data_IF_126716082315
#
_entry.id   IF_126716082315
#
_cell.length_a   1.000
_cell.length_b   1.000
_cell.length_c   1.000
_cell.angle_alpha   90.00
_cell.angle_beta   90.00
_cell.angle_gamma   90.00
#
_symmetry.space_group_name_H-M   'P 1'
#
loop_
_entity.id
_entity.type
_entity.pdbx_description
1 polymer ?
#
# COMPACT_ATOMS: atom_id res chain seq x y z
N UNK A 1 55.68 6.14 21.97
CA UNK A 1 55.86 4.73 22.42
C UNK A 1 55.48 3.30 21.62
N UNK A 2 55.69 3.06 20.69
CA UNK A 2 55.62 2.11 19.53
C UNK A 2 54.82 0.99 20.41
N UNK A 3 54.12 -0.16 19.83
CA UNK A 3 53.64 -1.65 20.34
C UNK A 3 53.22 -2.03 18.93
N UNK A 4 54.26 -2.91 18.44
CA UNK A 4 53.92 -3.78 17.37
C UNK A 4 53.43 -5.31 18.28
N UNK A 5 52.69 -6.15 17.04
CA UNK A 5 53.14 -7.74 17.09
C UNK A 5 51.46 -7.69 16.90
N UNK A 6 50.70 -9.71 16.83
CA UNK A 6 51.39 -9.88 15.75
C UNK A 6 50.24 -10.22 15.03
N UNK A 7 50.34 -10.73 13.12
CA UNK A 7 49.70 -11.17 12.34
C UNK A 7 49.96 -13.41 12.71
N UNK A 8 48.68 -13.41 12.22
CA UNK A 8 48.34 -14.98 12.25
C UNK A 8 47.76 -15.57 11.03
N UNK A 9 48.39 -15.40 9.85
CA UNK A 9 48.02 -16.33 8.76
C UNK A 9 48.12 -17.69 8.67
N UNK A 10 46.59 -18.50 8.30
CA UNK A 10 46.54 -19.64 8.32
C UNK A 10 46.00 -19.91 6.71
N UNK A 11 46.98 -20.64 5.73
CA UNK A 11 46.33 -21.20 4.76
C UNK A 11 45.78 -22.56 5.23
N UNK A 12 44.29 -23.00 4.45
CA UNK A 12 44.45 -24.50 4.10
C UNK A 12 43.65 -24.14 2.56
N UNK A 13 43.68 -25.21 1.68
CA UNK A 13 43.80 -25.22 0.66
C UNK A 13 42.52 -25.79 -0.54
N UNK A 14 42.46 -25.34 -1.56
CA UNK A 14 41.39 -26.10 -2.89
C UNK A 14 40.78 -27.09 -2.41
N UNK A 15 39.64 -27.44 -3.06
CA UNK A 15 38.87 -28.31 -3.17
C UNK A 15 38.11 -28.34 -4.46
N UNK A 16 37.77 -28.22 -5.95
CA UNK A 16 37.67 -28.12 -6.59
C UNK A 16 37.06 -29.57 -7.23
N UNK A 17 35.42 -29.97 -7.17
CA UNK A 17 35.30 -31.43 -7.69
C UNK A 17 34.05 -30.82 -8.92
N UNK A 18 34.51 -32.30 -9.63
CA UNK A 18 33.90 -32.10 -11.13
C UNK A 18 32.10 -32.33 -11.56
N UNK A 19 32.07 -31.59 -12.67
CA UNK A 19 31.17 -31.84 -13.78
C UNK A 19 30.68 -32.97 -14.17
N UNK A 20 29.87 -33.48 -14.29
CA UNK A 20 29.63 -35.00 -15.14
C UNK A 20 28.58 -34.73 -16.07
N UNK A 21 28.74 -34.83 -17.26
CA UNK A 21 28.24 -35.08 -18.30
C UNK A 21 27.51 -36.62 -18.49
N UNK A 22 26.78 -36.60 -19.04
CA UNK A 22 26.33 -38.44 -19.47
C UNK A 22 25.95 -38.17 -20.61
N UNK A 23 26.70 -38.87 -21.61
CA UNK A 23 26.47 -39.50 -22.86
C UNK A 23 25.72 -40.66 -23.23
N UNK A 24 24.90 -40.21 -24.45
CA UNK A 24 24.33 -41.40 -25.13
C UNK A 24 24.63 -42.73 -25.80
N UNK A 25 23.84 -43.69 -25.45
CA UNK A 25 23.55 -44.63 -26.62
C UNK A 25 22.37 -45.64 -26.40
N UNK A 26 21.24 -46.03 -27.09
CA UNK A 26 20.67 -46.39 -28.40
C UNK A 26 20.99 -47.83 -28.31
N UNK A 27 20.39 -48.92 -28.00
CA UNK A 27 20.14 -50.40 -28.92
C UNK A 27 18.51 -49.95 -29.29
N UNK A 28 18.58 -51.19 -30.58
CA UNK A 28 17.47 -51.43 -30.73
C UNK A 28 17.48 -52.70 -31.01
N UNK A 29 16.34 -53.56 -31.48
CA UNK A 29 15.69 -54.60 -32.31
C UNK A 29 14.68 -55.48 -32.15
N UNK A 30 13.72 -55.04 -33.54
CA UNK A 30 12.55 -55.82 -34.24
C UNK A 30 11.82 -56.78 -33.76
N UNK A 31 10.44 -56.62 -34.13
CA UNK A 31 9.74 -57.06 -34.63
C UNK A 31 8.80 -58.30 -34.82
N UNK A 32 7.61 -58.55 -34.67
CA UNK A 32 6.68 -59.51 -35.53
C UNK A 32 5.24 -58.86 -35.56
N UNK A 33 5.07 -59.15 -36.85
CA UNK A 33 3.87 -58.34 -37.26
C UNK A 33 2.50 -59.70 -36.78
N UNK A 34 0.90 -58.88 -36.97
CA UNK A 34 0.14 -59.64 -37.52
C UNK A 34 -0.81 -58.40 -37.75
N UNK A 35 -2.02 -58.30 -39.22
CA UNK A 35 -2.76 -58.76 -39.77
C UNK A 35 -3.82 -57.08 -39.20
N UNK A 36 -3.68 -56.01 -40.40
CA UNK A 36 -5.21 -55.75 -40.62
C UNK A 36 -6.54 -56.18 -41.09
N UNK A 37 -7.80 -56.02 -40.81
CA UNK A 37 -8.30 -55.32 -41.92
C UNK A 37 -9.27 -53.93 -41.80
N UNK A 38 -8.93 -52.83 -42.43
CA UNK A 38 -9.95 -51.96 -43.26
C UNK A 38 -11.21 -51.54 -42.59
N UNK A 39 -11.04 -50.66 -42.00
CA UNK A 39 -12.64 -49.35 -42.28
C UNK A 39 -13.86 -49.64 -41.62
N UNK A 40 -14.44 -48.53 -40.90
CA UNK A 40 -15.14 -47.94 -40.64
C UNK A 40 -14.80 -46.17 -40.16
N UNK A 41 -15.45 -45.40 -40.81
CA UNK A 41 -15.14 -43.76 -40.67
C UNK A 41 -14.97 -43.18 -39.45
N UNK A 42 -14.40 -41.97 -39.33
CA UNK A 42 -13.90 -41.16 -38.41
C UNK A 42 -15.24 -40.73 -38.36
N UNK A 43 -16.40 -40.48 -36.84
CA UNK A 43 -17.45 -39.82 -36.49
C UNK A 43 -16.85 -38.35 -36.08
N UNK A 44 -17.08 -36.96 -36.45
CA UNK A 44 -16.91 -35.80 -36.34
C UNK A 44 -16.84 -35.59 -34.26
N UNK A 45 -15.58 -35.01 -34.62
CA UNK A 45 -15.33 -33.65 -33.24
C UNK A 45 -16.20 -33.42 -32.29
N UNK A 46 -15.86 -34.47 -30.49
CA UNK A 46 -16.23 -34.47 -29.44
C UNK A 46 -15.40 -32.68 -29.39
N UNK A 47 -15.92 -31.80 -30.01
CA UNK A 47 -15.00 -30.53 -29.33
C UNK A 47 -15.65 -30.61 -27.70
N UNK A 48 -14.75 -30.92 -26.97
CA UNK A 48 -14.87 -30.31 -24.87
C UNK A 48 -15.32 -28.87 -25.18
N UNK A 49 -16.79 -28.79 -25.32
CA UNK A 49 -16.85 -27.26 -24.37
C UNK A 49 -16.35 -26.91 -23.05
N UNK A 50 -14.94 -26.77 -22.70
CA UNK A 50 -14.81 -26.20 -21.68
C UNK A 50 -15.54 -25.15 -21.36
N UNK A 51 -16.72 -25.38 -20.86
CA UNK A 51 -17.29 -24.23 -20.14
C UNK A 51 -16.32 -23.67 -18.70
N UNK A 52 -15.28 -22.29 -19.33
CA UNK A 52 -15.25 -21.54 -18.73
C UNK A 52 -16.05 -20.58 -17.72
N UNK A 53 -16.13 -20.98 -16.66
CA UNK A 53 -16.75 -19.98 -15.35
C UNK A 53 -16.58 -18.59 -16.05
N UNK A 54 -17.32 -18.16 -16.38
CA UNK A 54 -17.03 -16.43 -16.22
C UNK A 54 -16.76 -16.03 -14.98
N UNK A 55 -15.92 -15.86 -14.44
CA UNK A 55 -15.82 -15.06 -12.90
C UNK A 55 -16.55 -14.06 -13.15
N UNK A 56 -16.89 -13.59 -12.66
CA UNK A 56 -18.24 -11.88 -12.70
C UNK A 56 -17.03 -11.25 -12.22
N UNK A 57 -15.75 -10.85 -12.57
CA UNK A 57 -15.30 -9.46 -11.87
C UNK A 57 -15.63 -8.97 -10.94
N UNK A 58 -16.00 -8.62 -9.90
CA UNK A 58 -16.92 -8.31 -8.90
C UNK A 58 -16.61 -7.07 -8.52
N UNK A 59 -17.09 -6.19 -9.15
CA UNK A 59 -16.60 -4.38 -9.37
C UNK A 59 -16.40 -4.25 -8.13
N UNK A 60 -15.15 -3.31 -8.01
CA UNK A 60 -15.11 -2.93 -6.26
C UNK A 60 -15.56 -1.87 -5.94
N UNK A 61 -16.64 -1.64 -5.03
CA UNK A 61 -17.63 -0.89 -4.22
C UNK A 61 -16.91 0.35 -3.54
N UNK A 62 -16.82 1.65 -4.09
CA UNK A 62 -16.08 2.95 -3.70
C UNK A 62 -16.41 2.79 -2.22
N UNK A 63 -15.15 2.58 -1.41
CA UNK A 63 -14.71 2.92 0.05
C UNK A 63 -14.90 4.27 0.29
N UNK A 64 -15.40 5.12 0.98
CA UNK A 64 -14.92 6.52 1.41
C UNK A 64 -14.06 6.23 2.77
N UNK A 65 -13.01 7.19 3.02
CA UNK A 65 -12.31 7.27 4.42
C UNK A 65 -13.30 8.39 5.06
N UNK A 66 -13.27 9.04 3.87
CA UNK A 66 -13.76 10.64 4.30
C UNK A 66 -14.45 11.34 2.77
N UNK A 67 -15.59 11.85 3.26
CA UNK A 67 -16.64 12.49 2.02
C UNK A 67 -16.95 13.87 2.44
N UNK A 68 -17.77 13.79 3.77
CA UNK A 68 -18.33 15.40 4.35
C UNK A 68 -18.01 14.68 5.58
N UNK A 69 -18.77 15.68 6.63
CA UNK A 69 -18.93 15.35 8.14
C UNK A 69 -19.96 14.75 8.12
N UNK A 70 -20.23 14.33 9.51
CA UNK A 70 -21.50 12.83 10.08
C UNK A 70 -21.61 12.14 8.51
N UNK A 71 -20.78 12.55 7.35
CA UNK A 71 -21.33 10.79 6.02
C UNK A 71 -21.45 10.04 7.06
N UNK A 72 -22.16 9.19 7.14
CA UNK A 72 -22.59 7.29 7.20
C UNK A 72 -21.52 7.09 6.93
N UNK A 73 -21.18 6.98 5.36
CA UNK A 73 -19.61 6.11 4.47
C UNK A 73 -18.68 6.53 4.58
N UNK A 74 -18.32 7.52 6.12
CA UNK A 74 -16.94 7.37 6.58
C UNK A 74 -16.59 6.26 6.93
N UNK A 75 -15.69 5.73 6.71
CA UNK A 75 -15.22 4.27 7.43
C UNK A 75 -14.20 4.13 8.38
N UNK A 76 -13.14 4.82 8.59
CA UNK A 76 -12.29 5.31 9.38
C UNK A 76 -11.91 6.57 10.40
N UNK A 77 -11.67 6.30 11.69
CA UNK A 77 -12.01 7.47 12.30
C UNK A 77 -9.73 8.27 12.60
N UNK A 78 -9.93 9.77 12.60
CA UNK A 78 -8.80 9.67 12.72
C UNK A 78 -8.73 10.04 13.98
N UNK A 79 -7.32 9.05 14.29
CA UNK A 79 -7.44 8.77 16.12
C UNK A 79 -5.62 8.15 16.43
N UNK A 80 -5.23 7.71 15.07
CA UNK A 80 -3.52 7.55 15.48
C UNK A 80 -2.89 9.15 15.29
N UNK A 81 -3.33 9.73 16.52
CA UNK A 81 -2.25 10.87 16.60
C UNK A 81 -0.91 10.57 17.24
N UNK A 82 0.32 11.17 16.31
CA UNK A 82 1.44 10.67 16.47
C UNK A 82 2.60 12.25 16.32
N UNK A 83 3.44 11.78 16.64
CA UNK A 83 4.84 13.19 16.41
C UNK A 83 4.28 13.90 17.63
N UNK A 84 4.26 15.11 17.38
CA UNK A 84 4.30 16.67 18.09
C UNK A 84 2.52 16.73 17.80
N UNK A 85 1.88 16.11 18.13
CA UNK A 85 0.43 16.24 17.64
C UNK A 85 -0.47 16.97 18.55
N UNK A 86 0.63 17.75 20.16
CA UNK A 86 -0.02 18.73 20.22
C UNK A 86 0.24 20.23 19.98
N UNK A 87 0.76 20.12 18.50
CA UNK A 87 1.01 21.37 17.87
C UNK A 87 -0.06 20.88 16.28
N UNK A 88 -0.63 20.31 16.44
CA UNK A 88 -1.98 19.98 15.22
C UNK A 88 -3.06 20.05 15.73
N UNK A 89 -3.80 20.96 15.20
CA UNK A 89 -5.32 21.32 15.39
C UNK A 89 -6.03 20.43 14.03
N UNK A 90 -6.91 20.08 14.42
CA UNK A 90 -7.96 19.08 13.43
C UNK A 90 -9.14 19.72 13.20
N UNK A 91 -9.57 19.91 11.90
CA UNK A 91 -11.02 20.55 11.88
C UNK A 91 -11.76 19.77 10.75
N UNK A 92 -12.35 18.39 10.64
CA UNK A 92 -12.82 17.71 9.85
C UNK A 92 -14.39 18.38 9.21
N UNK A 93 -14.84 19.70 9.86
CA UNK A 93 -16.61 20.10 9.35
C UNK A 93 -15.76 21.65 8.86
N UNK A 94 -14.85 21.84 7.97
CA UNK A 94 -14.84 22.99 7.89
C UNK A 94 -15.38 23.64 6.60
N UNK A 95 -15.99 24.50 6.10
CA UNK A 95 -16.87 24.95 5.21
C UNK A 95 -16.76 26.05 4.09
N UNK A 96 -14.97 26.65 4.28
CA UNK A 96 -15.15 27.49 3.15
C UNK A 96 -13.93 26.45 2.25
N UNK A 97 -14.41 26.76 0.84
CA UNK A 97 -14.10 26.07 -0.31
C UNK A 97 -13.80 24.33 -0.20
N UNK A 98 -14.40 23.70 -0.01
CA UNK A 98 -14.25 21.93 -0.11
C UNK A 98 -13.92 22.10 -1.09
N UNK A 99 -13.64 20.47 -1.64
CA UNK A 99 -13.58 19.74 -3.09
C UNK A 99 -14.62 19.55 -3.27
N UNK A 100 -15.45 18.68 -2.90
CA UNK A 100 -16.72 18.29 -2.90
C UNK A 100 -17.65 18.32 -1.69
N UNK A 101 -18.75 18.74 -1.90
CA UNK A 101 -19.89 18.36 -0.46
C UNK A 101 -19.91 19.59 0.55
N UNK A 102 -20.74 19.87 1.21
CA UNK A 102 -20.32 20.70 2.54
C UNK A 102 -19.14 21.40 3.19
N UNK A 103 -18.43 20.25 3.18
CA UNK A 103 -17.39 20.29 4.15
C UNK A 103 -16.02 19.50 3.93
N UNK A 104 -14.82 19.88 3.94
CA UNK A 104 -13.54 19.16 4.37
C UNK A 104 -12.75 19.38 5.47
N UNK A 105 -11.77 18.63 5.38
CA UNK A 105 -10.87 18.41 6.32
C UNK A 105 -9.81 19.55 6.16
N UNK A 106 -9.93 20.11 7.65
CA UNK A 106 -8.53 21.59 7.96
C UNK A 106 -7.69 20.93 9.00
N UNK A 107 -6.14 21.14 7.97
CA UNK A 107 -4.93 20.73 9.22
C UNK A 107 -4.42 21.74 9.67
N UNK A 108 -3.79 22.44 10.72
CA UNK A 108 -2.75 23.41 11.16
C UNK A 108 -1.69 22.21 11.80
N UNK A 109 -0.43 22.36 11.74
CA UNK A 109 0.66 22.24 12.14
C UNK A 109 1.43 23.52 12.61
N UNK A 110 1.99 23.45 13.85
CA UNK A 110 2.83 24.32 14.23
C UNK A 110 3.96 23.88 14.35
N UNK A 111 4.84 24.96 13.89
CA UNK A 111 6.25 24.39 14.07
C UNK A 111 7.40 24.37 15.44
N UNK A 112 6.42 24.28 16.77
CA UNK A 112 6.87 24.86 18.20
C UNK A 112 7.75 23.59 18.40
N UNK A 113 7.59 22.65 18.05
CA UNK A 113 8.39 20.95 18.52
C UNK A 113 7.99 21.00 19.90
N UNK A 114 6.76 20.86 20.58
CA UNK A 114 5.75 20.90 21.96
C UNK A 114 6.89 19.62 22.46
N UNK A 115 6.43 18.34 21.93
CA UNK A 115 6.88 17.09 22.11
C UNK A 115 8.32 16.76 21.73
N UNK A 116 9.21 17.81 20.87
CA UNK A 116 10.82 17.65 20.91
C UNK A 116 10.70 16.58 19.64
N UNK A 117 9.85 15.73 18.62
CA UNK A 117 9.83 14.89 17.83
C UNK A 117 9.85 15.62 16.69
N UNK A 118 9.65 16.90 16.25
CA UNK A 118 9.95 17.72 15.02
C UNK A 118 9.14 17.36 13.68
N UNK A 119 8.46 16.41 14.23
CA UNK A 119 7.38 15.82 13.03
C UNK A 119 6.15 15.73 13.39
N UNK A 120 4.87 15.49 12.71
CA UNK A 120 3.54 15.28 13.38
C UNK A 120 2.64 14.40 11.83
N UNK A 121 2.08 13.81 12.31
CA UNK A 121 1.13 13.01 11.73
C UNK A 121 -0.53 12.56 12.50
N UNK A 122 -1.54 12.27 11.30
CA UNK A 122 -2.52 11.56 11.93
C UNK A 122 -2.70 10.23 10.85
N UNK A 123 -2.96 9.31 11.60
CA UNK A 123 -3.95 8.20 10.91
C UNK A 123 -5.02 8.01 11.18
N UNK A 124 -5.78 7.64 10.17
CA UNK A 124 -7.23 7.27 10.36
C UNK A 124 -7.20 5.46 10.43
N UNK A 125 -7.70 5.28 11.72
CA UNK A 125 -7.46 4.10 11.98
C UNK A 125 -9.13 3.15 12.28
N UNK A 126 -9.19 1.99 11.66
CA UNK A 126 -10.36 0.86 12.54
C UNK A 126 -9.44 0.08 13.41
N UNK A 127 -10.80 -0.31 14.48
CA UNK A 127 -11.25 0.63 15.21
C UNK A 127 -10.51 2.08 15.41
N UNK A 128 -11.05 2.74 16.27
CA UNK A 128 -10.40 4.17 17.15
C UNK A 128 -9.24 3.94 17.66
N UNK A 129 -7.74 4.27 17.53
CA UNK A 129 -6.69 3.65 18.24
C UNK A 129 -5.93 2.28 18.21
N UNK A 130 -6.53 1.79 17.09
CA UNK A 130 -5.99 0.26 16.80
C UNK A 130 -4.21 0.69 16.15
N UNK A 131 -3.41 0.45 16.96
CA UNK A 131 -1.88 0.40 16.61
C UNK A 131 -1.44 -1.17 16.50
N UNK A 132 -2.31 -2.12 15.72
CA UNK A 132 -2.38 -3.62 15.00
C UNK A 132 -2.60 -4.63 16.68
N UNK A 133 -3.39 -3.92 17.78
CA UNK A 133 -3.66 -4.81 18.75
C UNK A 133 -4.87 -5.32 18.77
N UNK A 134 -5.93 -5.01 18.13
CA UNK A 134 -7.42 -5.31 17.45
C UNK A 134 -7.40 -6.09 16.82
N UNK A 135 -8.10 -6.84 16.59
CA UNK A 135 -8.56 -7.59 15.71
C UNK A 135 -9.63 -7.56 14.30
N UNK A 136 -10.18 -6.21 14.85
CA UNK A 136 -11.03 -5.78 13.62
C UNK A 136 -10.20 -4.95 12.64
N UNK A 137 -10.93 -5.35 11.53
CA UNK A 137 -10.08 -4.29 9.78
C UNK A 137 -10.93 -4.58 8.78
N UNK A 138 -10.56 -3.81 8.43
CA UNK A 138 -11.64 -3.95 6.65
C UNK A 138 -10.97 -4.74 5.72
N UNK A 139 -11.68 -5.33 5.10
CA UNK A 139 -11.29 -6.34 3.59
C UNK A 139 -11.29 -5.06 2.55
N UNK A 140 -10.25 -4.46 2.21
CA UNK A 140 -10.55 -3.81 1.22
C UNK A 140 -9.83 -4.52 -0.52
N UNK A 141 -9.94 -5.90 -0.37
CA UNK A 141 -9.56 -6.69 -1.81
C UNK A 141 -10.11 -6.20 -2.70
N UNK A 142 -9.60 -6.10 -3.94
CA UNK A 142 -10.14 -5.45 -5.16
C UNK A 142 -10.16 -3.67 -5.34
N UNK A 143 -9.67 -3.04 -4.24
CA UNK A 143 -9.14 -2.11 -4.53
C UNK A 143 -8.00 -1.80 -5.47
N UNK A 144 -7.40 -1.01 -6.61
CA UNK A 144 -6.84 -0.67 -7.46
C UNK A 144 -6.14 0.56 -7.28
N UNK A 145 -6.89 1.58 -6.70
CA UNK A 145 -6.55 2.48 -6.11
C UNK A 145 -7.08 3.39 -4.77
N UNK A 146 -5.96 4.21 -4.25
CA UNK A 146 -6.53 4.87 -2.77
C UNK A 146 -6.62 6.95 -3.71
N UNK A 147 -7.41 7.61 -3.86
CA UNK A 147 -7.54 8.89 -4.31
C UNK A 147 -7.82 9.76 -2.84
N UNK A 148 -7.33 10.68 -3.32
CA UNK A 148 -7.87 12.10 -2.18
C UNK A 148 -7.43 13.72 -2.84
N UNK A 149 -8.20 14.36 -2.56
CA UNK A 149 -7.92 15.77 -3.00
C UNK A 149 -7.09 16.60 -1.82
N UNK A 150 -5.99 17.23 -2.02
CA UNK A 150 -4.77 18.29 -1.11
C UNK A 150 -5.09 19.39 -1.66
N UNK A 151 -4.87 20.48 -0.87
CA UNK A 151 -4.54 21.62 -1.40
C UNK A 151 -3.97 22.24 -0.31
N UNK A 152 -2.50 23.08 -0.24
CA UNK A 152 -2.26 24.08 0.65
C UNK A 152 -3.09 25.45 0.64
N UNK A 153 -2.69 26.17 2.57
CA UNK A 153 -3.46 27.37 2.31
C UNK A 153 -2.62 28.37 1.78
N UNK A 154 -1.82 28.75 1.67
CA UNK A 154 -0.68 29.58 0.89
C UNK A 154 0.25 29.12 -0.10
N UNK A 155 0.05 27.80 -0.54
CA UNK A 155 0.81 26.92 -1.38
C UNK A 155 2.54 27.09 -1.00
N UNK A 156 3.07 26.47 -1.32
CA UNK A 156 4.56 25.52 -0.90
C UNK A 156 4.71 24.81 0.07
N UNK A 157 3.88 24.82 1.00
CA UNK A 157 3.74 23.95 2.27
C UNK A 157 4.33 22.04 1.63
N UNK A 158 4.49 21.87 2.17
CA UNK A 158 5.29 20.18 1.89
C UNK A 158 4.49 18.73 3.20
N UNK A 159 3.80 18.27 2.30
CA UNK A 159 3.55 16.79 3.06
C UNK A 159 4.93 15.66 3.01
N UNK A 160 5.19 15.10 3.85
CA UNK A 160 6.99 14.31 3.70
C UNK A 160 6.05 13.18 3.04
N UNK A 161 4.75 12.73 3.77
CA UNK A 161 4.32 11.10 3.22
C UNK A 161 2.90 11.28 3.47
N UNK A 162 2.45 11.04 2.46
CA UNK A 162 0.96 10.36 2.46
C UNK A 162 0.75 8.85 2.02
N UNK A 163 -0.20 8.22 3.11
CA UNK A 163 -0.34 6.56 3.21
C UNK A 163 -1.13 6.01 3.07
N UNK A 164 -1.28 4.61 2.97
CA UNK A 164 -2.44 3.56 3.48
C UNK A 164 -1.13 2.31 4.18
N UNK A 165 -1.88 1.73 5.26
CA UNK A 165 -1.27 0.85 6.08
C UNK A 165 -0.26 0.76 6.67
N UNK A 166 0.79 0.02 6.97
CA UNK A 166 1.80 0.42 7.56
C UNK A 166 1.40 0.12 9.09
N UNK A 167 0.50 -0.69 9.82
CA UNK A 167 0.57 -0.35 11.38
C UNK A 167 1.20 -1.80 11.52
N UNK A 168 2.10 -2.08 12.44
CA UNK A 168 2.82 -3.30 12.53
C UNK A 168 2.24 -3.22 14.38
N UNK A 169 1.33 -4.73 14.52
CA UNK A 169 1.37 -5.60 15.68
C UNK A 169 1.09 -6.59 15.81
N UNK A 170 -0.05 -7.33 16.87
CA UNK A 170 -0.20 -8.71 16.54
C UNK A 170 -1.34 -9.10 15.07
N UNK A 171 -2.22 -7.78 15.09
CA UNK A 171 -3.24 -7.93 13.52
C UNK A 171 -2.73 -6.49 13.39
N UNK A 172 -1.39 -6.93 12.50
CA UNK A 172 -0.58 -6.14 11.33
C UNK A 172 -1.90 -5.88 10.31
N UNK A 173 -1.62 -4.48 9.28
CA UNK A 173 -1.85 -3.84 8.14
C UNK A 173 -0.95 -5.38 7.26
N UNK A 174 -2.13 -6.27 6.24
CA UNK A 174 -1.32 -7.12 4.97
C UNK A 174 -0.53 -6.41 4.12
N UNK A 175 -0.53 -4.79 3.91
CA UNK A 175 0.44 -4.45 2.92
C UNK A 175 0.52 -2.78 3.31
N UNK A 176 1.57 -1.74 3.06
CA UNK A 176 1.43 -0.64 2.64
C UNK A 176 1.43 -0.01 0.71
N UNK A 177 0.91 0.99 0.62
CA UNK A 177 1.55 1.84 -0.40
C UNK A 177 0.86 3.34 0.01
N UNK A 178 1.88 4.05 -0.96
CA UNK A 178 1.76 6.06 0.05
C UNK A 178 3.31 6.42 -1.50
N UNK A 179 2.52 7.57 -1.49
CA UNK A 179 2.88 9.02 -2.08
C UNK A 179 3.86 10.23 -1.14
N UNK A 180 4.77 10.84 -1.91
CA UNK A 180 5.60 11.66 -0.89
C UNK A 180 7.17 11.72 -1.36
N UNK A 181 8.01 12.94 -1.42
CA UNK A 181 6.83 14.22 -0.92
C UNK A 181 5.79 14.85 -1.43
N UNK A 182 5.10 15.79 -1.18
CA UNK A 182 4.02 16.44 -1.84
C UNK A 182 3.99 17.98 -1.60
N UNK A 183 4.53 19.31 -2.56
CA UNK A 183 4.48 20.75 -2.69
C UNK A 183 3.05 21.11 -2.65
N UNK A 184 2.27 21.39 -2.25
CA UNK A 184 0.82 21.78 -2.49
C UNK A 184 1.05 23.21 -3.28
N UNK A 185 0.07 23.16 -3.54
CA UNK A 185 -0.41 24.76 -4.36
C UNK A 185 -2.02 25.00 -3.24
N UNK A 186 -2.32 26.22 -3.74
CA UNK A 186 -3.40 26.79 -3.18
C UNK A 186 -5.05 26.40 -4.21
N UNK A 187 -4.51 25.39 -5.40
CA UNK A 187 -5.39 24.67 -6.06
C UNK A 187 -5.55 23.58 -5.32
N UNK A 188 -7.07 22.73 -4.97
CA UNK A 188 -7.60 21.44 -5.25
C UNK A 188 -6.55 20.65 -6.09
N UNK A 189 -5.55 19.65 -5.70
CA UNK A 189 -4.90 18.92 -6.71
C UNK A 189 -5.34 17.05 -6.19
N UNK A 190 -5.61 16.48 -6.94
CA UNK A 190 -6.03 15.01 -7.01
C UNK A 190 -4.71 14.19 -6.77
N UNK A 191 -4.26 13.78 -6.44
CA UNK A 191 -3.39 12.41 -6.29
C UNK A 191 -3.95 11.14 -5.78
N UNK A 192 -3.07 9.66 -6.22
CA UNK A 192 -3.47 8.67 -6.43
C UNK A 192 -2.24 7.96 -5.59
N UNK A 193 -2.41 6.76 -4.61
CA UNK A 193 -2.13 5.79 -4.72
C UNK A 193 -2.04 4.82 -5.82
N UNK A 194 -1.42 4.02 -6.11
CA UNK A 194 -1.83 2.79 -6.64
C UNK A 194 -1.37 1.42 -5.93
N UNK A 195 -2.28 1.05 -5.79
CA UNK A 195 -2.43 0.00 -4.83
C UNK A 195 -2.97 -1.41 -5.59
N UNK A 196 -2.57 -1.62 -7.31
CA UNK A 196 -2.38 -2.35 -7.92
C UNK A 196 -1.31 -3.40 -7.47
N UNK A 197 -2.15 -5.04 -7.40
CA UNK A 197 -1.20 -6.15 -7.04
C UNK A 197 -1.04 -5.72 -5.50
N UNK A 198 -1.73 -5.10 -4.69
CA UNK A 198 -1.40 -5.15 -3.28
C UNK A 198 -1.74 -6.03 -2.23
N UNK A 199 -1.75 -6.39 -1.34
CA UNK A 199 -2.68 -7.50 -0.55
C UNK A 199 -3.41 -6.48 0.69
N UNK A 200 -4.49 -6.16 0.31
CA UNK A 200 -5.14 -5.12 1.28
C UNK A 200 -6.47 -5.97 1.63
N UNK A 201 -6.15 -7.77 2.17
CA UNK A 201 -7.04 -8.84 3.02
C UNK A 201 -7.31 -7.97 4.50
N UNK A 202 -6.18 -7.22 4.64
CA UNK A 202 -6.50 -6.99 6.58
C UNK A 202 -5.80 -4.89 6.44
N UNK A 203 -7.13 -4.44 6.28
CA UNK A 203 -6.56 -3.14 6.33
C UNK A 203 -7.00 -2.03 7.77
N UNK A 204 -6.26 -1.97 8.27
CA UNK A 204 -6.35 -0.91 9.73
C UNK A 204 -6.13 0.75 9.43
N UNK A 205 -4.87 0.68 8.88
CA UNK A 205 -4.72 2.11 8.96
C UNK A 205 -5.44 2.86 7.45
N UNK A 206 -5.89 3.34 7.54
CA UNK A 206 -7.13 3.66 6.27
C UNK A 206 -6.10 4.52 5.46
N UNK A 207 -5.57 5.61 6.14
CA UNK A 207 -5.43 6.55 5.48
C UNK A 207 -4.09 7.40 6.83
N UNK A 208 -2.81 8.13 6.21
CA UNK A 208 -1.84 8.67 6.91
C UNK A 208 -1.63 9.87 6.24
N UNK A 209 -1.36 11.02 6.53
CA UNK A 209 -0.40 12.03 6.23
C UNK A 209 0.32 12.45 7.02
N UNK A 210 1.71 12.89 7.06
CA UNK A 210 2.71 12.99 8.14
C UNK A 210 4.03 14.16 7.82
N UNK A 211 4.50 15.11 8.17
CA UNK A 211 4.96 16.21 7.72
C UNK A 211 6.21 16.08 8.99
N UNK A 212 7.27 17.64 8.73
CA UNK A 212 8.39 17.84 9.89
C UNK A 212 8.28 19.17 9.37
N UNK A 213 9.04 19.83 10.67
CA UNK A 213 9.52 20.75 10.50
C UNK A 213 10.64 21.40 9.34
N UNK A 214 11.70 20.47 9.17
CA UNK A 214 12.43 21.18 8.44
C UNK A 214 12.35 21.29 7.27
N UNK A 215 11.02 20.49 6.30
CA UNK A 215 10.33 21.11 5.30
C UNK A 215 9.04 22.22 5.33
N UNK A 216 8.72 22.71 6.99
CA UNK A 216 7.43 23.39 7.02
C UNK A 216 7.93 24.28 8.37
N UNK A 217 9.14 25.27 8.34
CA UNK A 217 10.01 25.78 9.04
C UNK A 217 8.85 26.58 10.14
N UNK A 218 8.15 27.59 9.26
CA UNK A 218 6.94 28.51 9.21
C UNK A 218 5.97 27.89 10.25
N UNK A 219 5.70 26.43 10.05
CA UNK A 219 4.28 25.80 10.41
C UNK A 219 3.27 25.28 8.80
N UNK A 220 2.46 24.93 8.75
CA UNK A 220 1.46 24.42 7.20
C UNK A 220 -0.14 24.82 7.99
N UNK A 221 -0.31 25.21 7.24
CA UNK A 221 -2.29 24.97 7.34
C UNK A 221 -2.73 24.22 5.47
N UNK A 222 -3.39 23.34 5.61
CA UNK A 222 -3.46 22.14 4.40
C UNK A 222 -5.09 21.82 4.94
N UNK A 223 -5.46 21.09 3.09
CA UNK A 223 -6.90 20.93 3.13
C UNK A 223 -7.30 19.27 2.86
N UNK A 224 -7.99 18.56 3.17
CA UNK A 224 -8.27 17.13 2.87
C UNK A 224 -9.40 17.21 2.55
N UNK A 225 -9.83 16.47 1.36
CA UNK A 225 -11.27 15.95 0.97
C UNK A 225 -11.36 14.83 -0.15
N UNK A 226 -12.59 14.18 0.04
CA UNK A 226 -12.81 13.67 -1.09
C UNK A 226 -11.57 12.36 -0.90
N UNK A 227 -11.30 11.57 -0.11
CA UNK A 227 -10.59 10.52 0.42
C UNK A 227 -10.98 9.11 0.12
N UNK A 228 -10.88 8.51 -0.56
CA UNK A 228 -11.57 7.19 -1.22
C UNK A 228 -10.41 6.06 -1.89
N UNK A 229 -10.84 4.44 -1.51
CA UNK A 229 -10.47 3.65 -2.34
C UNK A 229 -11.75 2.89 -3.21
N UNK A 230 -11.04 2.82 -4.61
CA UNK A 230 -11.56 2.44 -5.71
C UNK A 230 -11.07 1.12 -6.85
#
# INVERSE_FOLDING_TARGET
>A
KFFIVLAVSCFIAVGCAKKEEVTVSKEAVMEEKSVLPEAMKPKEDAVIKVMGQEQEEKEFKIFPVYSDKRSPDNHFIPSGWMGDYMDVKFEDAYQENPHGGATCIKITYNSNATGGARWAGIYWQYPANNWGGAPQYYDLTGASKLTFWIRGDKGGETIQEVKMGGIFGEYSDSDTAGVGPITLTTEWKQYTIDLTGKDLSHVIGGFVWSTNIDVNPEGLVFYLDDIKYE
#
